data_IF_841229092651
#
_entry.id   IF_841229092651
#
_cell.length_a   1.000
_cell.length_b   1.000
_cell.length_c   1.000
_cell.angle_alpha   90.00
_cell.angle_beta   90.00
_cell.angle_gamma   90.00
#
_symmetry.space_group_name_H-M   'P 1'
#
loop_
_entity.id
_entity.type
_entity.pdbx_description
1 polymer ?
#
# COMPACT_ATOMS: atom_id res chain seq x y z
N UNK A 1 -4.79 15.25 4.30
CA UNK A 1 -3.35 15.79 4.57
C UNK A 1 -3.72 17.48 3.84
N UNK A 2 -3.28 17.51 2.54
CA UNK A 2 -3.16 18.63 1.66
C UNK A 2 -4.21 19.86 1.95
N UNK A 3 -5.48 18.77 2.35
CA UNK A 3 -6.72 20.02 2.82
C UNK A 3 -6.34 21.00 3.95
N UNK A 4 -6.01 19.96 4.83
CA UNK A 4 -5.40 20.79 6.43
C UNK A 4 -3.64 21.25 6.25
N UNK A 5 -3.14 21.75 5.06
CA UNK A 5 -2.17 22.06 5.21
C UNK A 5 -0.87 21.81 5.25
N UNK A 6 -1.05 20.37 6.15
CA UNK A 6 0.06 19.59 6.36
C UNK A 6 1.01 19.25 4.93
N UNK A 7 0.73 19.36 3.98
CA UNK A 7 1.42 19.11 2.92
C UNK A 7 1.27 20.05 1.61
N UNK A 8 2.37 20.26 0.84
CA UNK A 8 2.53 21.23 -0.05
C UNK A 8 1.63 20.63 -1.54
N UNK A 9 1.39 21.63 -2.12
CA UNK A 9 0.70 21.31 -3.63
C UNK A 9 1.57 20.66 -4.67
N UNK A 10 2.93 20.94 -4.37
CA UNK A 10 3.88 20.17 -5.21
C UNK A 10 4.15 19.02 -4.96
N UNK A 11 4.38 18.33 -3.59
CA UNK A 11 4.09 17.28 -3.31
C UNK A 11 2.53 16.62 -3.27
N UNK A 12 1.67 16.95 -3.28
CA UNK A 12 0.33 16.39 -3.77
C UNK A 12 0.39 15.96 -5.35
N UNK A 13 0.78 16.89 -6.10
CA UNK A 13 0.50 16.89 -7.86
C UNK A 13 1.89 15.49 -8.01
N UNK A 14 3.09 15.61 -7.38
CA UNK A 14 4.26 14.06 -7.77
C UNK A 14 3.20 13.06 -7.21
N UNK A 15 2.45 12.84 -6.05
CA UNK A 15 1.80 11.56 -5.60
C UNK A 15 0.84 11.37 -6.99
N UNK A 16 0.11 12.47 -7.26
CA UNK A 16 -1.05 12.01 -8.52
C UNK A 16 0.03 11.45 -9.77
N UNK A 17 0.93 12.02 -9.68
CA UNK A 17 1.82 11.76 -10.85
C UNK A 17 2.01 10.12 -11.14
N UNK A 18 2.88 9.93 -9.52
CA UNK A 18 3.12 8.61 -9.18
C UNK A 18 2.34 7.27 -9.23
N UNK A 19 0.32 8.05 -8.56
CA UNK A 19 -0.10 7.41 -8.76
C UNK A 19 -0.54 6.62 -10.01
N UNK A 20 -0.88 7.47 -11.06
CA UNK A 20 -1.05 7.65 -12.33
C UNK A 20 -0.92 6.71 -13.40
N UNK A 21 0.47 6.65 -13.01
CA UNK A 21 2.08 5.83 -13.54
C UNK A 21 1.72 4.34 -12.80
N UNK A 22 1.70 4.44 -11.40
CA UNK A 22 1.80 3.02 -11.30
C UNK A 22 0.55 2.29 -10.73
N UNK A 23 -0.57 2.67 -10.33
CA UNK A 23 -1.87 2.08 -10.82
C UNK A 23 -2.14 1.05 -11.41
N UNK A 24 -2.26 1.37 -12.74
CA UNK A 24 -2.28 0.73 -13.50
C UNK A 24 -1.86 -0.55 -13.65
N UNK A 25 -0.89 -0.90 -12.87
CA UNK A 25 -0.30 -1.95 -12.77
C UNK A 25 -0.68 -2.79 -11.98
N UNK A 26 -1.09 -2.60 -10.59
CA UNK A 26 -1.36 -3.50 -9.79
C UNK A 26 -3.78 -3.65 -10.07
N UNK A 27 -3.83 -4.62 -9.86
CA UNK A 27 -5.09 -5.39 -9.71
C UNK A 27 -6.00 -4.66 -8.67
N UNK A 28 -7.17 -3.98 -8.93
CA UNK A 28 -8.16 -3.45 -8.07
C UNK A 28 -8.62 -4.74 -7.02
N UNK A 29 -9.05 -4.36 -5.78
CA UNK A 29 -9.64 -5.62 -4.71
C UNK A 29 -10.69 -6.15 -5.19
N UNK A 30 -11.09 -7.00 -5.20
CA UNK A 30 -12.64 -7.35 -5.75
C UNK A 30 -13.64 -6.77 -4.55
N UNK A 31 -13.31 -6.77 -2.94
CA UNK A 31 -14.19 -6.04 -2.46
C UNK A 31 -13.40 -5.27 -1.00
N UNK A 32 -14.10 -4.09 -1.21
CA UNK A 32 -13.92 -3.00 0.13
C UNK A 32 -14.66 -3.23 1.32
N UNK A 33 -14.31 -3.51 2.41
CA UNK A 33 -15.37 -3.10 3.75
C UNK A 33 -14.73 -1.65 4.02
N UNK A 34 -15.90 -1.05 4.22
CA UNK A 34 -15.48 0.05 5.00
C UNK A 34 -16.39 0.73 6.77
N UNK A 35 -15.88 0.49 7.50
CA UNK A 35 -15.73 0.21 8.91
C UNK A 35 -15.86 2.02 9.17
N UNK A 36 -17.22 2.79 9.06
CA UNK A 36 -17.47 3.87 9.54
C UNK A 36 -17.51 4.16 11.13
N UNK A 37 -17.25 4.98 11.81
CA UNK A 37 -17.65 5.78 12.91
C UNK A 37 -16.93 6.89 12.72
N UNK A 38 -17.84 7.78 13.94
CA UNK A 38 -18.24 9.30 14.33
C UNK A 38 -16.76 9.57 14.83
N UNK A 39 -16.05 10.74 14.09
CA UNK A 39 -14.94 11.26 14.86
C UNK A 39 -15.14 11.74 16.15
N UNK A 40 -15.87 12.17 16.95
CA UNK A 40 -15.80 12.32 18.35
C UNK A 40 -15.31 11.11 18.92
N UNK A 41 -15.90 9.96 18.91
CA UNK A 41 -15.84 8.13 19.08
C UNK A 41 -14.59 7.95 18.62
N UNK A 42 -13.96 8.30 17.71
CA UNK A 42 -12.15 8.05 17.32
C UNK A 42 -11.58 8.62 18.04
N UNK A 43 -12.07 9.78 18.27
CA UNK A 43 -10.44 10.39 19.33
C UNK A 43 -10.85 10.11 20.82
N UNK A 44 -11.98 10.03 21.35
CA UNK A 44 -12.24 9.16 22.52
C UNK A 44 -11.05 7.91 22.48
N UNK A 45 -11.06 6.73 21.63
CA UNK A 45 -10.67 5.52 21.16
C UNK A 45 -8.90 5.54 21.66
N UNK A 46 -8.32 6.80 20.76
CA UNK A 46 -7.32 7.32 20.57
C UNK A 46 -6.85 7.90 21.92
N UNK A 47 -7.36 8.44 22.49
CA UNK A 47 -7.21 8.94 24.16
C UNK A 47 -7.37 7.53 25.33
N UNK A 48 -7.74 6.55 24.55
CA UNK A 48 -7.78 5.72 25.41
C UNK A 48 -7.01 4.58 25.18
N UNK A 49 -6.06 4.59 24.08
CA UNK A 49 -4.85 3.83 23.74
C UNK A 49 -3.81 4.53 23.64
N UNK A 50 -3.64 5.79 24.87
CA UNK A 50 -2.83 6.07 25.51
C UNK A 50 -1.32 6.06 25.02
N UNK A 51 -1.45 6.41 23.63
CA UNK A 51 -0.24 6.04 22.68
C UNK A 51 0.37 7.39 22.92
N UNK A 52 1.79 8.25 23.18
CA UNK A 52 2.47 9.31 22.92
C UNK A 52 2.26 10.05 22.11
N UNK A 53 2.60 9.82 20.84
CA UNK A 53 2.59 10.45 19.12
C UNK A 53 1.48 10.57 18.83
N UNK A 54 0.16 9.32 19.02
CA UNK A 54 -0.70 10.07 18.71
C UNK A 54 -1.46 10.97 18.97
N UNK A 55 -1.56 10.87 20.50
CA UNK A 55 -2.67 11.98 21.53
C UNK A 55 -1.78 13.10 21.15
N UNK A 56 -0.34 13.22 21.35
CA UNK A 56 0.37 14.47 21.23
C UNK A 56 0.39 15.00 19.56
N UNK A 57 0.11 14.41 18.43
CA UNK A 57 -0.31 14.28 16.59
C UNK A 57 -0.69 15.84 16.89
N UNK A 58 0.22 16.70 15.99
CA UNK A 58 -0.70 17.73 15.08
C UNK A 58 -2.39 17.73 14.24
N UNK A 59 -1.83 16.40 13.76
CA UNK A 59 -2.88 15.55 12.49
C UNK A 59 -3.83 14.98 13.86
N UNK A 60 -3.88 15.06 14.70
CA UNK A 60 -5.01 13.83 15.50
C UNK A 60 -6.28 14.71 15.86
N UNK A 61 -6.51 15.66 15.20
CA UNK A 61 -7.54 16.86 15.11
C UNK A 61 -9.18 16.66 14.68
N UNK A 62 -10.08 17.07 15.10
CA UNK A 62 -11.24 16.91 14.85
C UNK A 62 -11.59 17.37 13.00
N UNK A 63 -10.86 18.28 12.61
CA UNK A 63 -11.02 19.16 11.33
C UNK A 63 -9.81 18.00 10.69
N UNK A 64 -8.54 17.70 10.62
CA UNK A 64 -8.30 16.67 9.78
C UNK A 64 -9.16 14.83 9.62
N UNK A 65 -10.01 14.72 10.87
CA UNK A 65 -10.18 13.40 10.81
C UNK A 65 -11.73 13.42 10.17
N UNK A 66 -11.96 14.82 10.22
CA UNK A 66 -13.66 14.73 9.39
C UNK A 66 -13.50 15.17 7.70
N UNK A 67 -11.96 15.72 7.49
CA UNK A 67 -11.42 15.89 6.19
C UNK A 67 -11.24 14.66 5.64
N UNK A 68 -10.80 14.08 6.35
CA UNK A 68 -10.66 12.57 6.11
C UNK A 68 -11.75 11.18 5.54
N UNK A 69 -12.68 11.52 6.69
CA UNK A 69 -14.31 11.00 6.73
C UNK A 69 -14.61 11.74 5.30
N UNK A 70 -14.72 12.49 5.02
CA UNK A 70 -15.21 13.55 3.75
C UNK A 70 -14.91 12.91 2.37
N UNK A 71 -13.41 12.91 2.47
CA UNK A 71 -12.84 12.18 1.20
C UNK A 71 -12.93 11.02 0.62
N UNK A 72 -12.88 9.96 2.01
CA UNK A 72 -12.67 8.53 1.80
C UNK A 72 -14.48 8.12 1.44
N UNK A 73 -16.14 9.07 2.05
CA UNK A 73 -16.87 8.79 1.64
C UNK A 73 -17.15 9.03 0.91
N UNK A 74 -17.13 10.23 0.26
CA UNK A 74 -17.10 11.17 -1.04
C UNK A 74 -16.88 11.14 -2.22
N UNK A 75 -15.35 10.69 -2.33
CA UNK A 75 -14.47 10.60 -3.29
C UNK A 75 -14.16 9.38 -3.73
N UNK A 76 -13.49 8.47 -2.81
CA UNK A 76 -12.91 7.00 -2.81
C UNK A 76 -13.88 5.62 -2.64
N UNK A 77 -14.71 5.89 -1.88
CA UNK A 77 -15.81 4.62 -2.00
C UNK A 77 -16.57 4.62 -3.40
N UNK A 78 -17.02 6.13 -3.81
CA UNK A 78 -17.82 6.41 -5.25
C UNK A 78 -16.85 5.96 -6.06
N UNK A 79 -15.73 6.27 -6.21
CA UNK A 79 -14.47 5.81 -7.50
C UNK A 79 -14.54 4.16 -7.23
N UNK A 80 -14.02 3.71 -6.13
CA UNK A 80 -13.88 1.92 -6.25
C UNK A 80 -15.70 1.39 -6.42
N UNK A 81 -16.14 1.86 -5.66
CA UNK A 81 -17.51 0.91 -5.61
C UNK A 81 -18.19 0.87 -7.36
N UNK A 82 -17.46 1.25 -8.25
CA UNK A 82 -17.51 1.01 -9.72
C UNK A 82 -16.50 -0.20 -10.36
N UNK A 83 -15.37 -0.46 -9.58
CA UNK A 83 -14.64 -1.28 -9.88
C UNK A 83 -14.22 -2.85 -9.01
N UNK A 84 -14.89 -2.60 -7.20
CA UNK A 84 -15.26 -3.27 -6.43
C UNK A 84 -16.42 -3.43 -5.94
N UNK A 85 -16.72 -4.48 -5.38
CA UNK A 85 -17.87 -4.43 -4.31
C UNK A 85 -17.66 -4.10 -3.14
N UNK A 86 -18.57 -2.75 -2.54
CA UNK A 86 -18.30 -2.58 -1.01
C UNK A 86 -19.40 -2.67 -0.03
N UNK A 87 -18.94 -3.05 1.12
CA UNK A 87 -19.51 -3.44 2.11
C UNK A 87 -19.46 -2.27 3.08
N UNK A 88 -20.55 -1.81 3.60
CA UNK A 88 -20.32 -0.46 4.97
C UNK A 88 -21.21 -0.35 5.97
N UNK A 89 -20.32 -0.82 7.26
CA UNK A 89 -20.50 -1.44 8.27
C UNK A 89 -20.72 0.69 8.98
N UNK A 90 -21.51 0.17 10.14
CA UNK A 90 -21.54 1.37 11.69
C UNK A 90 -20.51 0.60 12.40
N UNK A 91 -19.45 0.99 12.73
CA UNK A 91 -18.66 0.68 13.76
C UNK A 91 -18.14 1.72 14.84
N UNK A 92 -19.16 2.26 15.23
CA UNK A 92 -19.62 3.03 16.61
C UNK A 92 -19.22 2.65 17.65
N UNK A 93 -19.52 1.50 18.00
CA UNK A 93 -19.76 0.81 19.09
C UNK A 93 -18.55 -0.85 19.57
N UNK A 94 -18.66 -0.51 18.43
CA UNK A 94 -17.04 -1.78 17.98
C UNK A 94 -18.80 -2.56 16.99
N UNK A 95 -18.08 -2.55 16.14
CA UNK A 95 -19.52 -3.63 15.53
C UNK A 95 -19.05 -5.50 15.51
N UNK A 96 -20.02 -5.77 15.42
CA UNK A 96 -20.69 -7.38 15.12
C UNK A 96 -19.24 -8.07 13.66
N UNK A 97 -18.41 -9.19 13.90
CA UNK A 97 -17.39 -9.59 13.47
C UNK A 97 -18.42 -10.13 12.45
N UNK A 98 -19.55 -11.22 13.18
CA UNK A 98 -20.17 -12.28 12.95
C UNK A 98 -20.95 -12.03 12.03
N UNK A 99 -21.62 -10.84 12.13
CA UNK A 99 -22.00 -10.06 10.63
C UNK A 99 -21.92 -9.57 9.57
N UNK A 100 -20.13 -9.16 9.21
CA UNK A 100 -19.38 -8.70 8.37
C UNK A 100 -19.34 -10.24 7.96
N UNK A 101 -19.32 -11.53 8.84
CA UNK A 101 -18.60 -12.95 8.34
C UNK A 101 -20.16 -13.21 7.23
N UNK A 102 -21.26 -13.74 7.96
CA UNK A 102 -22.83 -13.47 7.21
C UNK A 102 -22.97 -13.15 5.93
N UNK A 103 -22.57 -11.51 5.92
CA UNK A 103 -22.23 -10.96 4.68
C UNK A 103 -21.63 -11.32 3.65
N UNK A 104 -20.41 -11.28 3.91
CA UNK A 104 -19.68 -12.01 2.94
C UNK A 104 -19.97 -13.31 2.46
N UNK A 105 -20.28 -14.54 3.04
CA UNK A 105 -21.07 -15.90 2.59
C UNK A 105 -22.08 -15.41 1.88
N UNK A 106 -22.78 -14.20 2.07
CA UNK A 106 -23.79 -14.29 0.76
C UNK A 106 -23.39 -13.74 -0.11
N UNK A 107 -22.06 -12.88 -0.24
CA UNK A 107 -21.94 -12.14 -1.04
C UNK A 107 -21.44 -12.98 -2.50
N UNK A 108 -22.69 -12.88 -3.65
CA UNK A 108 -22.09 -13.64 -4.96
C UNK A 108 -21.01 -13.29 -6.04
N UNK A 109 -19.79 -13.44 -5.62
CA UNK A 109 -18.92 -12.82 -6.57
C UNK A 109 -18.66 -13.29 -7.80
N UNK A 110 -19.08 -14.59 -8.18
CA UNK A 110 -18.73 -15.80 -8.92
C UNK A 110 -19.84 -15.48 -10.84
N UNK A 111 -20.69 -14.82 -10.07
CA UNK A 111 -21.81 -14.24 -10.86
C UNK A 111 -21.91 -12.82 -11.75
N UNK A 112 -20.61 -12.57 -12.04
CA UNK A 112 -20.41 -10.87 -12.58
C UNK A 112 -20.68 -11.75 -14.44
N UNK A 113 -21.47 -10.54 -15.15
CA UNK A 113 -21.57 -10.27 -16.72
C UNK A 113 -19.47 -10.18 -16.92
N UNK A 114 -19.60 -11.01 -17.93
CA UNK A 114 -18.25 -10.75 -18.71
C UNK A 114 -17.51 -9.28 -18.81
N UNK A 115 -18.59 -8.49 -19.06
CA UNK A 115 -18.42 -6.49 -19.21
C UNK A 115 -18.76 -6.00 -17.80
N UNK A 116 -18.68 -6.42 -16.84
CA UNK A 116 -19.03 -5.90 -15.83
C UNK A 116 -17.60 -5.47 -15.35
N UNK A 117 -17.42 -3.93 -14.85
CA UNK A 117 -16.33 -3.32 -14.84
C UNK A 117 -15.54 -3.90 -13.47
N UNK A 118 -16.00 -4.47 -12.23
CA UNK A 118 -16.06 -5.20 -11.42
C UNK A 118 -15.17 -6.32 -11.98
N UNK A 119 -15.16 -7.14 -12.45
CA UNK A 119 -14.26 -8.15 -12.70
C UNK A 119 -13.40 -8.43 -14.10
N UNK A 120 -13.33 -7.06 -14.28
CA UNK A 120 -12.52 -6.55 -15.38
C UNK A 120 -10.99 -6.79 -15.38
N UNK A 121 -10.36 -6.26 -13.92
CA UNK A 121 -9.01 -7.21 -13.26
C UNK A 121 -8.68 -7.83 -13.52
N UNK A 122 -9.75 -9.21 -13.13
CA UNK A 122 -9.78 -10.40 -12.56
C UNK A 122 -10.27 -11.64 -13.80
N UNK A 123 -10.53 -10.80 -15.17
CA UNK A 123 -11.45 -11.79 -15.74
C UNK A 123 -10.13 -11.94 -17.23
N UNK A 124 -9.37 -12.59 -16.95
CA UNK A 124 -8.10 -13.17 -18.05
C UNK A 124 -8.62 -14.30 -19.34
N UNK A 125 -8.89 -14.21 -20.00
CA UNK A 125 -9.49 -15.05 -20.78
C UNK A 125 -7.93 -16.25 -21.23
N UNK A 126 -6.82 -16.00 -20.74
CA UNK A 126 -5.81 -17.27 -21.12
C UNK A 126 -4.92 -17.03 -19.67
N UNK A 127 -4.66 -18.62 -19.84
CA UNK A 127 -3.59 -18.62 -18.79
C UNK A 127 -2.06 -18.21 -18.30
N UNK A 128 -1.96 -17.56 -19.39
CA UNK A 128 -0.61 -17.02 -20.09
C UNK A 128 -0.40 -15.75 -19.29
N UNK A 129 -1.54 -14.64 -19.35
CA UNK A 129 -2.20 -13.55 -18.53
C UNK A 129 -2.12 -13.92 -17.25
N UNK A 130 -2.93 -15.02 -16.29
CA UNK A 130 -2.15 -15.06 -15.49
C UNK A 130 -0.66 -15.46 -14.73
N UNK A 131 -0.65 -16.01 -15.24
CA UNK A 131 1.44 -16.48 -15.37
C UNK A 131 2.34 -15.20 -15.54
N UNK A 132 2.08 -14.36 -16.41
CA UNK A 132 2.63 -13.21 -16.59
C UNK A 132 1.88 -12.22 -14.93
N UNK A 133 0.92 -12.24 -14.74
CA UNK A 133 0.81 -11.31 -13.73
C UNK A 133 1.48 -11.80 -12.50
N UNK A 134 1.15 -13.23 -12.32
CA UNK A 134 2.13 -14.02 -10.93
C UNK A 134 3.47 -13.62 -10.98
N UNK A 135 3.93 -13.62 -12.69
CA UNK A 135 5.67 -13.22 -12.55
C UNK A 135 5.78 -11.80 -11.88
N UNK A 136 5.11 -10.94 -12.54
CA UNK A 136 5.18 -9.28 -11.90
C UNK A 136 4.96 -9.28 -10.56
N UNK A 137 4.10 -10.24 -9.75
CA UNK A 137 4.31 -9.89 -8.32
C UNK A 137 4.75 -10.69 -7.45
N UNK A 138 5.67 -11.45 -8.40
CA UNK A 138 6.46 -12.08 -7.54
C UNK A 138 7.92 -12.41 -7.58
N UNK A 139 8.37 -12.09 -9.15
CA UNK A 139 9.84 -11.89 -9.23
C UNK A 139 10.12 -10.89 -9.74
N UNK A 140 9.35 -10.47 -10.72
CA UNK A 140 9.56 -8.82 -11.12
C UNK A 140 8.88 -7.53 -10.26
N UNK A 141 9.04 -8.41 -9.12
CA UNK A 141 8.50 -6.99 -8.20
C UNK A 141 9.47 -5.61 -7.55
N UNK A 142 10.58 -6.10 -8.20
CA UNK A 142 11.51 -4.98 -8.09
C UNK A 142 11.21 -3.82 -9.58
N UNK A 143 10.90 -4.62 -10.33
CA UNK A 143 10.27 -4.23 -11.74
C UNK A 143 8.61 -2.99 -11.34
N UNK A 144 7.99 -3.61 -10.82
CA UNK A 144 7.08 -2.73 -10.57
C UNK A 144 7.08 -1.87 -8.92
N UNK A 145 7.95 -2.58 -8.57
CA UNK A 145 8.55 -0.69 -7.37
C UNK A 145 9.65 -0.27 -8.12
N UNK A 146 10.32 -0.11 -9.40
CA UNK A 146 10.69 0.80 -10.09
C UNK A 146 9.62 2.02 -10.71
N UNK A 147 8.45 1.55 -11.38
CA UNK A 147 7.17 2.34 -11.09
C UNK A 147 7.56 3.60 -10.24
N UNK A 148 7.84 3.82 -8.81
CA UNK A 148 7.67 4.77 -8.30
C UNK A 148 8.84 5.71 -8.29
N UNK A 149 9.70 5.30 -8.93
CA UNK A 149 11.17 6.00 -9.36
C UNK A 149 11.46 6.71 -10.24
N UNK A 150 9.96 7.98 -10.07
CA UNK A 150 10.04 8.38 -11.04
C UNK A 150 11.09 10.28 -10.93
N UNK A 151 11.98 10.83 -11.74
CA UNK A 151 12.76 11.49 -10.96
C UNK A 151 12.30 13.23 -11.52
N UNK A 152 10.86 13.02 -10.45
CA UNK A 152 10.30 14.61 -9.88
C UNK A 152 11.02 15.32 -9.14
N UNK A 153 11.25 16.55 -9.23
CA UNK A 153 12.13 17.45 -8.72
C UNK A 153 11.20 18.25 -8.19
N UNK A 154 10.04 18.47 -8.29
CA UNK A 154 9.07 19.71 -7.70
C UNK A 154 8.64 19.85 -6.76
N UNK A 155 9.07 18.88 -5.71
CA UNK A 155 9.25 19.04 -4.35
C UNK A 155 10.29 18.77 -3.49
N UNK A 156 10.35 19.52 -2.94
CA UNK A 156 12.09 19.64 -2.09
C UNK A 156 12.06 18.70 -0.73
N UNK A 157 10.40 18.26 -0.21
CA UNK A 157 10.44 18.19 0.83
C UNK A 157 10.42 16.29 0.62
N UNK A 158 10.11 16.08 -0.60
CA UNK A 158 10.87 14.64 -1.01
C UNK A 158 11.68 13.98 -1.94
N UNK A 159 12.80 14.85 -1.79
CA UNK A 159 13.99 14.74 -2.44
C UNK A 159 15.17 14.45 -1.35
N UNK A 160 15.70 13.67 -1.56
CA UNK A 160 17.51 13.79 -0.27
C UNK A 160 18.54 14.25 -1.25
N UNK A 161 18.63 15.48 -0.57
CA UNK A 161 20.34 15.84 -1.00
C UNK A 161 21.09 15.20 -1.75
N UNK A 162 21.87 15.33 -2.56
CA UNK A 162 23.08 14.24 -3.40
C UNK A 162 23.95 13.87 -1.82
N UNK A 163 24.55 14.40 -1.06
CA UNK A 163 25.68 14.20 -0.19
C UNK A 163 25.01 13.59 1.50
N UNK A 164 23.47 13.88 1.74
CA UNK A 164 23.12 13.02 2.38
C UNK A 164 22.50 11.36 2.03
N UNK A 165 22.72 11.43 0.63
CA UNK A 165 21.91 10.17 -0.32
C UNK A 165 23.40 9.09 -0.16
N UNK A 166 24.86 10.03 -0.28
CA UNK A 166 25.65 9.14 -0.32
C UNK A 166 26.24 8.75 1.24
N UNK A 167 25.70 9.32 2.26
CA UNK A 167 25.71 8.99 3.28
C UNK A 167 25.03 7.97 3.80
N UNK A 168 23.34 7.77 3.78
CA UNK A 168 22.61 6.89 3.72
C UNK A 168 23.03 5.60 2.69
N UNK A 169 23.29 5.77 1.31
CA UNK A 169 24.42 4.65 0.62
C UNK A 169 25.21 3.73 1.70
N UNK A 170 26.34 4.71 1.66
CA UNK A 170 27.52 3.89 2.62
C UNK A 170 26.83 3.50 3.80
N UNK A 171 26.02 3.96 4.53
CA UNK A 171 25.90 3.45 6.00
C UNK A 171 24.48 2.58 5.39
N UNK A 172 23.91 2.10 4.46
CA UNK A 172 23.14 1.05 4.34
C UNK A 172 24.08 -0.02 3.64
N UNK A 173 25.05 -0.09 3.20
CA UNK A 173 25.65 -1.46 2.16
C UNK A 173 26.78 -1.70 3.32
N UNK A 174 26.89 -1.07 4.74
CA UNK A 174 27.81 -1.18 6.05
C UNK A 174 27.06 -1.84 6.72
N UNK A 175 26.09 -1.63 6.73
CA UNK A 175 24.60 -2.18 7.65
C UNK A 175 25.06 -3.98 7.91
N UNK A 176 25.18 -4.74 8.76
CA UNK A 176 25.19 -6.15 8.54
C UNK A 176 23.90 -6.95 7.95
N UNK A 177 24.52 -8.05 6.89
CA UNK A 177 23.03 -8.33 6.21
C UNK A 177 22.76 -7.68 4.68
N UNK A 178 23.32 -6.21 4.99
CA UNK A 178 23.43 -5.33 3.30
C UNK A 178 24.74 -5.27 2.54
N UNK A 179 25.52 -6.25 3.20
CA UNK A 179 27.28 -6.35 2.59
C UNK A 179 27.16 -6.77 1.20
N UNK A 180 26.30 -7.67 1.34
CA UNK A 180 26.51 -8.89 0.13
C UNK A 180 25.07 -8.94 -0.36
N UNK A 181 24.55 -9.58 -1.37
CA UNK A 181 23.49 -10.15 -2.26
C UNK A 181 23.05 -11.76 -1.14
N UNK A 182 21.54 -11.66 -0.76
CA UNK A 182 21.05 -11.97 -0.22
C UNK A 182 21.44 -13.52 0.09
N UNK A 183 22.47 -14.16 0.80
CA UNK A 183 22.66 -15.56 1.36
C UNK A 183 24.07 -15.68 0.78
N UNK A 184 24.81 -14.93 0.22
CA UNK A 184 26.13 -15.16 -0.63
C UNK A 184 26.73 -14.13 0.83
N UNK A 185 26.61 -14.30 1.90
CA UNK A 185 27.20 -13.21 2.81
C UNK A 185 28.39 -14.07 3.65
N UNK A 186 29.99 -14.43 3.88
CA UNK A 186 30.68 -15.44 4.11
C UNK A 186 30.57 -15.41 5.61
N UNK A 187 29.65 -14.30 6.04
CA UNK A 187 29.84 -14.31 7.95
C UNK A 187 29.00 -15.92 7.87
N UNK A 188 28.06 -15.52 7.27
CA UNK A 188 26.54 -16.93 8.28
C UNK A 188 26.74 -17.91 6.38
N UNK A 189 27.23 -18.11 5.57
CA UNK A 189 27.34 -19.33 5.09
C UNK A 189 28.91 -19.39 4.12
N UNK A 190 29.02 -21.21 4.28
CA UNK A 190 30.44 -21.82 4.13
C UNK A 190 30.49 -21.22 2.45
N UNK A 191 31.87 -21.13 2.18
CA UNK A 191 32.41 -20.63 0.92
C UNK A 191 31.90 -22.13 -0.04
N UNK A 192 31.67 -23.15 0.06
CA UNK A 192 31.06 -24.29 -0.56
C UNK A 192 28.96 -23.89 -1.09
N UNK A 193 28.64 -23.25 0.05
CA UNK A 193 27.29 -22.98 -0.10
C UNK A 193 27.46 -22.24 -1.21
N UNK A 194 28.41 -21.36 -0.93
CA UNK A 194 27.97 -20.04 -1.49
C UNK A 194 28.85 -20.43 -3.50
N UNK A 195 29.45 -20.73 -3.28
CA UNK A 195 29.69 -21.16 -4.98
C UNK A 195 29.09 -22.36 -5.60
N UNK A 196 28.42 -23.11 -4.66
CA UNK A 196 27.75 -23.89 -5.08
C UNK A 196 25.86 -23.57 -5.12
N UNK A 197 25.71 -22.50 -4.91
CA UNK A 197 24.41 -21.92 -4.61
C UNK A 197 23.42 -21.81 -5.84
N UNK A 198 22.68 -22.80 -6.45
CA UNK A 198 22.00 -22.48 -7.78
C UNK A 198 20.72 -21.79 -7.77
N UNK A 199 20.09 -21.42 -7.13
CA UNK A 199 19.27 -20.33 -6.79
C UNK A 199 19.58 -18.78 -7.55
N UNK A 200 19.09 -18.32 -8.51
CA UNK A 200 19.08 -16.97 -8.82
C UNK A 200 18.60 -16.14 -7.84
N UNK A 201 19.04 -15.28 -7.28
CA UNK A 201 18.76 -14.21 -6.11
C UNK A 201 17.41 -13.74 -6.22
N UNK A 202 16.25 -14.39 -5.51
CA UNK A 202 15.18 -14.18 -5.22
C UNK A 202 15.21 -12.76 -5.00
N UNK A 203 14.36 -11.90 -5.82
CA UNK A 203 14.81 -10.15 -5.73
C UNK A 203 14.33 -9.79 -3.95
N UNK A 204 14.81 -8.81 -4.00
CA UNK A 204 14.82 -8.10 -2.53
C UNK A 204 13.56 -8.50 -1.50
N UNK A 205 13.55 -9.36 -0.28
CA UNK A 205 11.71 -9.49 0.23
C UNK A 205 12.30 -8.97 1.85
N UNK A 206 11.26 -7.64 1.86
CA UNK A 206 11.24 -7.31 3.50
C UNK A 206 11.12 -8.17 4.34
N UNK A 207 10.46 -9.56 4.05
CA UNK A 207 9.93 -10.32 4.78
C UNK A 207 10.49 -11.66 4.65
N UNK A 208 11.89 -11.77 4.86
CA UNK A 208 12.44 -13.17 4.77
C UNK A 208 13.75 -13.06 5.66
#
# INVERSE_FOLDING_TARGET
MYKCKYMSKAAREMYYILYKHAMPDLLHPHLVVYLDAPVPRLLELVKERKLPHEVNSKAMNTKYLETMDSELKYKFLREISNRSDVLVYDWSEGGDAELIVEDLERLDIDNYDENDPKIQDWSYSREQYWADVRMKYTNDKEELISNFNVPLVDAPELLIPGEESEILTHAWFKAEGNTHAHGYDPKYHSFTEILFKNKSIKGWSPVS
#
